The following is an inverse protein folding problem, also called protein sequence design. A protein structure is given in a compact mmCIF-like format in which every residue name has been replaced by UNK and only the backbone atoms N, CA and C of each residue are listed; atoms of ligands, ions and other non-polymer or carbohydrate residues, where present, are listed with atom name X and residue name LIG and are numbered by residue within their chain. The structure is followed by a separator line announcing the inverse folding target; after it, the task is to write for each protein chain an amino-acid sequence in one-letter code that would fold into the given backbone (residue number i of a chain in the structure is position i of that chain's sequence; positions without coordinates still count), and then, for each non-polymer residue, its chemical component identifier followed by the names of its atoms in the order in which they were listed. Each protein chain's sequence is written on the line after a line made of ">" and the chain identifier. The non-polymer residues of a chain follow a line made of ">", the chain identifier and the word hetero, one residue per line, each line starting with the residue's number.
data_IF_659781847824
#
_entry.id   IF_659781847824
#
_cell.length_a   1.000
_cell.length_b   1.000
_cell.length_c   1.000
_cell.angle_alpha   90.00
_cell.angle_beta   90.00
_cell.angle_gamma   90.00
#
_symmetry.space_group_name_H-M   'P 1'
#
loop_
_entity.id
_entity.type
_entity.pdbx_description
1 polymer ?
#
# COMPACT_ATOMS: atom_id res chain seq x y z
N UNK A 1 -3.03 -86.42 -6.29
CA UNK A 1 -4.06 -85.64 -6.61
C UNK A 1 -4.83 -85.04 -5.26
N UNK A 2 -5.27 -83.65 -5.19
CA UNK A 2 -6.27 -83.15 -4.33
C UNK A 2 -7.52 -83.69 -4.08
N UNK A 3 -8.33 -84.16 -2.69
CA UNK A 3 -9.14 -82.57 -2.30
C UNK A 3 -8.92 -82.41 -1.53
N UNK A 4 -9.49 -80.75 -0.84
CA UNK A 4 -10.57 -80.07 -0.29
C UNK A 4 -10.46 -79.69 1.42
N UNK A 5 -9.80 -78.25 1.83
CA UNK A 5 -10.61 -77.86 2.61
C UNK A 5 -11.35 -76.52 2.70
N UNK A 6 -12.34 -76.42 3.12
CA UNK A 6 -13.23 -75.24 3.19
C UNK A 6 -12.96 -74.83 4.45
N UNK A 7 -12.45 -73.32 4.35
CA UNK A 7 -13.37 -72.82 6.35
C UNK A 7 -12.89 -71.25 6.07
N UNK A 8 -14.37 -71.29 6.11
CA UNK A 8 -15.27 -70.27 7.01
C UNK A 8 -14.46 -68.47 7.00
N UNK A 9 -15.52 -68.23 6.21
CA UNK A 9 -15.15 -66.44 6.12
C UNK A 9 -15.54 -65.62 7.79
N UNK A 10 -14.31 -64.61 7.57
CA UNK A 10 -14.47 -64.07 8.88
C UNK A 10 -15.87 -62.65 9.12
N UNK A 11 -16.60 -62.33 10.06
CA UNK A 11 -17.59 -61.82 10.46
C UNK A 11 -16.24 -59.92 10.59
N UNK A 12 -16.91 -58.89 9.71
CA UNK A 12 -16.38 -57.70 10.53
C UNK A 12 -17.89 -56.95 10.05
N UNK A 13 -18.47 -55.82 11.16
CA UNK A 13 -18.90 -55.05 11.05
C UNK A 13 -18.04 -54.54 12.48
N UNK A 14 -18.44 -53.17 12.83
CA UNK A 14 -18.85 -51.26 11.95
C UNK A 14 -18.76 -50.58 11.58
N UNK A 15 -19.35 -49.37 11.25
CA UNK A 15 -19.46 -48.23 11.16
C UNK A 15 -18.61 -47.09 9.86
N UNK A 16 -19.20 -46.89 9.01
CA UNK A 16 -18.98 -45.94 8.22
C UNK A 16 -19.94 -44.38 8.51
N UNK A 17 -19.37 -43.48 9.61
CA UNK A 17 -19.82 -41.95 10.29
C UNK A 17 -19.82 -41.48 8.78
N UNK A 18 -21.08 -40.15 8.71
CA UNK A 18 -20.50 -39.56 7.55
C UNK A 18 -19.31 -38.27 8.03
N UNK A 19 -18.73 -37.96 6.64
CA UNK A 19 -17.76 -37.03 6.58
C UNK A 19 -18.44 -35.97 5.76
N UNK A 20 -19.62 -35.17 6.06
CA UNK A 20 -19.57 -33.70 5.23
C UNK A 20 -18.62 -33.43 4.68
N UNK A 21 -18.03 -33.26 2.91
CA UNK A 21 -16.87 -32.06 2.70
C UNK A 21 -17.56 -30.82 2.49
N UNK A 22 -16.65 -29.92 4.28
CA UNK A 22 -16.64 -29.04 3.80
C UNK A 22 -15.75 -28.53 3.36
N UNK A 23 -16.01 -27.11 1.99
CA UNK A 23 -15.32 -26.99 1.02
C UNK A 23 -15.54 -25.76 2.23
N UNK A 24 -14.04 -25.67 2.33
CA UNK A 24 -13.21 -24.42 2.37
C UNK A 24 -12.77 -23.50 1.23
N UNK A 25 -14.33 -22.68 1.01
CA UNK A 25 -14.19 -21.61 0.19
C UNK A 25 -13.17 -20.38 0.99
N UNK A 26 -12.19 -20.13 0.33
CA UNK A 26 -11.87 -18.89 0.91
C UNK A 26 -12.31 -17.78 1.16
N UNK A 27 -12.77 -17.32 2.48
CA UNK A 27 -14.06 -16.49 2.87
C UNK A 27 -13.31 -14.86 2.74
N UNK A 28 -13.28 -14.23 2.26
CA UNK A 28 -13.12 -13.19 1.93
C UNK A 28 -14.13 -12.28 2.80
N UNK A 29 -15.58 -13.00 3.43
CA UNK A 29 -16.03 -12.07 4.38
C UNK A 29 -16.06 -12.07 5.76
N UNK A 30 -15.10 -13.12 6.23
CA UNK A 30 -14.89 -12.71 7.69
C UNK A 30 -14.20 -11.47 8.08
N UNK A 31 -12.92 -11.22 7.29
CA UNK A 31 -12.16 -10.28 7.68
C UNK A 31 -12.71 -9.09 7.44
N UNK A 32 -14.17 -8.69 6.86
CA UNK A 32 -14.79 -7.29 6.87
C UNK A 32 -15.99 -7.34 8.12
N UNK A 33 -15.99 -8.42 8.79
CA UNK A 33 -16.98 -8.31 10.19
C UNK A 33 -15.71 -7.91 11.41
N UNK A 34 -14.32 -8.49 11.14
CA UNK A 34 -13.53 -8.09 12.68
C UNK A 34 -13.02 -6.94 12.26
N UNK A 35 -13.29 -5.88 10.80
CA UNK A 35 -12.68 -5.21 11.00
C UNK A 35 -13.91 -3.95 11.63
N UNK A 36 -14.96 -4.13 11.40
CA UNK A 36 -16.07 -3.47 11.72
C UNK A 36 -16.40 -3.49 13.84
N UNK A 37 -15.12 -4.15 14.51
CA UNK A 37 -15.33 -4.10 15.82
C UNK A 37 -14.25 -3.50 16.48
N UNK A 38 -13.07 -3.04 15.33
CA UNK A 38 -11.84 -2.42 16.24
C UNK A 38 -12.19 -0.70 16.56
N UNK A 39 -11.52 -0.35 17.59
CA UNK A 39 -11.46 0.52 17.96
C UNK A 39 -10.70 1.77 17.15
N UNK A 40 -11.40 3.11 16.93
CA UNK A 40 -10.43 3.86 15.94
C UNK A 40 -8.89 4.01 15.96
N UNK A 41 -8.72 3.91 17.10
CA UNK A 41 -6.96 3.73 17.93
C UNK A 41 -6.46 1.96 17.01
N UNK A 42 -7.00 1.15 16.96
CA UNK A 42 -7.20 0.07 16.34
C UNK A 42 -6.96 0.09 14.71
N UNK A 43 -7.82 0.80 14.25
CA UNK A 43 -8.19 1.42 13.10
C UNK A 43 -6.34 2.19 12.50
N UNK A 44 -6.62 3.30 13.11
CA UNK A 44 -5.28 3.92 12.84
C UNK A 44 -3.27 3.24 12.66
N UNK A 45 -4.18 2.34 14.40
CA UNK A 45 -2.79 1.49 14.19
C UNK A 45 -2.35 0.40 13.13
N UNK A 46 -3.26 -0.52 12.34
CA UNK A 46 -3.42 -1.23 11.33
C UNK A 46 -3.29 -0.64 10.16
N UNK A 47 -3.68 1.16 9.70
CA UNK A 47 -3.21 1.47 8.69
C UNK A 47 -1.37 2.13 8.88
N UNK A 48 -1.23 1.93 9.89
CA UNK A 48 0.47 2.58 9.91
C UNK A 48 1.27 0.94 10.33
N UNK A 49 0.84 0.01 9.82
CA UNK A 49 1.61 -1.31 9.55
C UNK A 49 1.71 -1.44 8.15
N UNK A 50 3.02 -1.42 7.63
CA UNK A 50 3.41 -1.55 5.91
C UNK A 50 3.60 -3.22 5.79
N UNK A 51 3.30 -3.91 5.05
CA UNK A 51 3.38 -5.02 4.20
C UNK A 51 4.89 -5.08 4.36
N UNK A 52 6.09 -6.43 4.04
CA UNK A 52 7.20 -6.67 4.01
C UNK A 52 7.92 -6.30 2.39
N UNK A 53 9.09 -5.46 2.52
CA UNK A 53 9.70 -5.25 0.99
C UNK A 53 9.54 -6.29 0.29
N UNK A 54 8.60 -6.58 -1.31
CA UNK A 54 8.74 -7.23 -2.08
C UNK A 54 9.78 -7.21 -2.95
N UNK A 55 10.37 -8.43 -3.05
CA UNK A 55 11.61 -8.47 -3.99
C UNK A 55 11.44 -8.24 -5.23
N UNK A 56 12.42 -7.45 -6.57
CA UNK A 56 11.97 -7.59 -7.66
C UNK A 56 13.56 -7.90 -8.16
N UNK A 57 13.73 -8.31 -9.90
CA UNK A 57 15.37 -8.48 -10.36
C UNK A 57 15.56 -7.23 -10.69
N UNK A 58 16.92 -6.97 -10.52
CA UNK A 58 17.36 -5.95 -11.08
C UNK A 58 17.32 -5.99 -12.33
N UNK A 59 16.93 -3.96 -13.10
CA UNK A 59 17.15 -3.90 -14.28
C UNK A 59 17.75 -2.90 -14.59
N UNK A 60 18.36 -2.85 -15.14
CA UNK A 60 19.07 -1.68 -16.24
C UNK A 60 18.27 -0.20 -16.39
N UNK A 61 16.87 0.01 -15.75
CA UNK A 61 16.31 1.00 -15.86
C UNK A 61 16.07 1.51 -14.34
N UNK A 62 16.43 0.41 -13.41
CA UNK A 62 16.90 1.10 -12.43
C UNK A 62 16.88 2.19 -11.52
N UNK A 63 18.24 2.86 -11.88
CA UNK A 63 18.26 4.17 -11.63
C UNK A 63 17.57 5.04 -12.37
N UNK A 64 17.01 5.00 -13.46
CA UNK A 64 16.03 5.70 -14.30
C UNK A 64 14.71 6.18 -13.53
N UNK A 65 14.11 5.10 -13.01
CA UNK A 65 12.91 4.78 -12.08
C UNK A 65 12.65 5.34 -11.18
N UNK A 66 14.02 5.44 -10.25
CA UNK A 66 14.28 5.44 -9.01
C UNK A 66 14.47 7.39 -9.07
N UNK A 67 15.25 7.81 -9.99
CA UNK A 67 15.19 8.87 -10.17
C UNK A 67 13.88 9.91 -10.08
N UNK A 68 12.70 9.17 -11.00
CA UNK A 68 11.84 9.64 -11.78
C UNK A 68 11.02 9.83 -10.19
N UNK A 69 10.84 8.54 -9.41
CA UNK A 69 10.27 8.76 -7.98
C UNK A 69 10.89 8.85 -6.99
N UNK A 70 11.99 9.15 -7.04
CA UNK A 70 12.81 10.50 -5.82
C UNK A 70 12.65 12.11 -6.52
N UNK A 71 12.48 12.28 -7.59
CA UNK A 71 12.24 13.91 -8.38
C UNK A 71 10.51 13.95 -7.66
N UNK A 72 9.73 13.01 -7.93
CA UNK A 72 8.61 13.07 -7.76
C UNK A 72 7.96 13.63 -6.19
N UNK A 73 8.87 12.62 -5.07
CA UNK A 73 8.65 12.76 -3.99
C UNK A 73 9.19 14.39 -3.27
N UNK A 74 10.46 14.61 -3.92
CA UNK A 74 10.63 16.18 -3.62
C UNK A 74 9.87 17.14 -4.26
N UNK A 75 9.57 17.09 -5.06
CA UNK A 75 8.75 17.74 -5.88
C UNK A 75 7.04 18.28 -4.94
N UNK A 76 6.76 16.88 -4.83
CA UNK A 76 5.08 16.79 -3.82
C UNK A 76 5.71 17.64 -2.42
N UNK A 77 6.45 17.17 -2.10
CA UNK A 77 7.17 17.56 -0.93
C UNK A 77 7.19 19.18 -0.53
N UNK A 78 7.74 19.39 -1.70
CA UNK A 78 7.87 21.34 -1.66
C UNK A 78 6.65 21.85 -1.82
N UNK A 79 6.03 21.35 -2.86
CA UNK A 79 4.67 22.03 -3.02
C UNK A 79 3.51 21.72 -1.44
N UNK A 80 3.91 20.95 -1.15
CA UNK A 80 2.98 20.96 0.45
C UNK A 80 2.98 21.64 1.47
N UNK A 81 4.80 21.64 1.38
CA UNK A 81 5.58 22.58 2.50
C UNK A 81 4.39 23.89 2.23
N UNK A 82 4.51 24.30 0.87
CA UNK A 82 4.46 26.10 0.51
C UNK A 82 2.65 26.00 0.74
N UNK A 83 2.14 25.00 0.47
CA UNK A 83 0.53 25.07 0.82
C UNK A 83 0.35 25.17 2.46
N UNK A 84 1.46 24.19 2.98
CA UNK A 84 0.94 24.64 4.46
C UNK A 84 1.27 26.08 4.98
N UNK A 85 2.56 26.38 4.45
CA UNK A 85 2.83 27.85 4.69
C UNK A 85 2.04 29.22 4.67
N UNK A 86 1.22 29.05 3.13
CA UNK A 86 0.11 29.35 2.97
C UNK A 86 -0.91 29.23 3.83
N UNK A 87 -1.41 28.51 4.02
CA UNK A 87 -2.68 27.84 5.05
C UNK A 87 -2.51 28.94 6.62
N UNK A 88 -1.22 28.31 6.92
CA UNK A 88 -0.34 28.76 8.76
C UNK A 88 -0.61 30.63 8.81
N UNK A 89 -0.39 31.18 7.18
CA UNK A 89 -0.03 32.48 7.08
C UNK A 89 -1.44 33.15 6.78
N UNK A 90 -2.18 32.64 6.45
CA UNK A 90 -4.01 33.10 6.32
C UNK A 90 -4.21 32.90 7.63
N UNK A 91 -4.29 31.56 8.27
CA UNK A 91 -5.06 31.16 9.71
C UNK A 91 -3.95 32.32 10.67
N UNK A 92 -3.16 33.31 10.92
CA UNK A 92 -2.76 34.20 11.18
C UNK A 92 -3.16 35.13 11.24
N UNK A 93 -3.48 35.72 10.12
CA UNK A 93 -4.51 36.86 9.55
C UNK A 93 -5.60 36.46 9.81
N UNK A 94 -6.56 35.67 10.55
CA UNK A 94 -7.75 35.49 10.40
C UNK A 94 -8.37 35.18 9.49
N UNK A 95 -8.13 35.14 7.82
CA UNK A 95 -8.62 35.17 6.71
C UNK A 95 -9.02 33.36 6.21
N UNK A 96 -8.38 32.24 7.13
CA UNK A 96 -8.92 30.84 6.63
C UNK A 96 -10.31 30.92 6.93
N UNK A 97 -10.79 30.26 5.50
CA UNK A 97 -12.19 29.65 5.44
C UNK A 97 -12.14 27.97 5.41
N UNK A 98 -13.16 27.38 6.40
CA UNK A 98 -12.83 25.88 5.82
C UNK A 98 -12.95 25.31 4.42
N UNK A 99 -13.77 26.07 3.54
CA UNK A 99 -13.76 26.11 2.22
C UNK A 99 -12.69 26.42 1.34
N UNK A 100 -11.60 27.08 1.48
CA UNK A 100 -10.13 27.12 1.09
C UNK A 100 -9.66 26.42 1.80
N UNK A 101 -9.09 25.78 2.59
CA UNK A 101 -8.87 24.91 3.48
C UNK A 101 -9.08 23.43 2.94
N UNK A 102 -10.13 23.13 2.38
CA UNK A 102 -10.33 21.93 1.54
C UNK A 102 -10.34 22.54 -0.21
N UNK A 103 -10.41 22.99 0.00
CA UNK A 103 -10.08 23.34 -1.95
C UNK A 103 -8.68 23.35 -1.84
N UNK A 104 -7.85 23.77 -1.36
CA UNK A 104 -6.31 23.83 -1.28
C UNK A 104 -5.79 22.08 -1.08
N UNK A 105 -6.53 21.47 -0.31
CA UNK A 105 -5.88 19.65 0.27
C UNK A 105 -6.67 19.09 -1.12
N UNK A 106 -7.58 19.46 -1.86
CA UNK A 106 -7.87 19.20 -3.01
C UNK A 106 -7.05 19.33 -4.36
N UNK A 107 -6.95 20.82 -4.30
CA UNK A 107 -5.86 20.69 -5.94
C UNK A 107 -4.48 19.88 -5.19
N UNK A 108 -3.94 19.61 -3.98
CA UNK A 108 -2.62 19.42 -3.47
C UNK A 108 -2.85 17.72 -3.60
N UNK A 109 -3.77 17.13 -3.74
CA UNK A 109 -4.15 15.61 -3.66
C UNK A 109 -3.88 15.55 -5.30
N UNK A 110 -4.83 16.49 -6.07
CA UNK A 110 -4.58 16.41 -7.40
C UNK A 110 -3.62 16.61 -8.22
N UNK A 111 -2.62 17.32 -7.89
CA UNK A 111 -1.20 17.35 -7.87
C UNK A 111 -0.50 16.14 -7.55
N UNK A 112 -0.61 15.59 -7.18
CA UNK A 112 -0.07 14.10 -7.10
C UNK A 112 -0.20 13.36 -7.81
N UNK A 113 -1.77 13.07 -7.95
CA UNK A 113 -2.15 11.82 -8.87
C UNK A 113 -2.10 12.42 -10.11
N UNK A 114 -1.99 13.70 -10.51
CA UNK A 114 -1.43 14.14 -12.05
C UNK A 114 0.25 13.82 -12.23
N UNK A 115 1.15 14.21 -11.57
CA UNK A 115 2.10 13.93 -11.29
C UNK A 115 2.94 12.60 -11.30
N UNK A 116 2.20 11.38 -10.29
CA UNK A 116 2.41 10.30 -10.83
C UNK A 116 2.13 9.65 -11.59
N UNK A 117 1.03 10.07 -12.55
CA UNK A 117 0.59 9.37 -14.17
C UNK A 117 1.29 9.91 -15.15
N UNK A 118 2.37 10.88 -15.20
CA UNK A 118 3.23 11.56 -15.98
C UNK A 118 4.53 10.85 -15.61
N UNK A 119 4.90 10.10 -14.56
CA UNK A 119 5.89 9.47 -14.36
C UNK A 119 6.12 8.01 -15.30
N UNK A 120 6.94 8.34 -16.62
CA UNK A 120 7.70 7.26 -17.92
C UNK A 120 8.59 6.64 -17.04
N UNK A 121 8.06 5.27 -15.97
CA UNK A 121 8.61 3.95 -15.30
C UNK A 121 8.42 3.30 -16.49
N UNK A 122 9.43 2.39 -16.39
CA UNK A 122 10.31 1.37 -17.47
C UNK A 122 10.29 0.20 -16.82
N UNK A 123 10.66 -0.25 -15.14
CA UNK A 123 10.41 -1.06 -14.55
C UNK A 123 9.52 -1.80 -13.99
N UNK A 124 9.47 -2.84 -13.42
CA UNK A 124 8.27 -3.54 -12.74
C UNK A 124 7.79 -3.01 -11.71
N UNK A 125 9.20 -3.00 -10.52
CA UNK A 125 9.21 -2.39 -9.39
C UNK A 125 8.67 -0.82 -9.24
N UNK A 126 9.13 0.16 -10.75
CA UNK A 126 8.32 1.36 -10.71
C UNK A 126 7.51 1.60 -10.24
N UNK A 127 6.85 1.26 -11.42
CA UNK A 127 5.22 0.63 -11.14
C UNK A 127 4.25 0.07 -10.66
N UNK A 128 5.20 -0.52 -9.34
CA UNK A 128 4.65 -1.53 -8.37
C UNK A 128 4.54 -0.08 -7.33
N UNK A 129 5.61 0.64 -7.06
CA UNK A 129 5.38 1.64 -6.20
C UNK A 129 4.52 2.97 -6.69
N UNK A 130 4.53 3.56 -8.20
CA UNK A 130 3.67 4.31 -8.69
C UNK A 130 2.34 3.67 -7.91
N UNK A 131 1.62 2.45 -8.48
CA UNK A 131 0.52 2.28 -8.03
C UNK A 131 -0.10 2.32 -6.48
N UNK A 132 0.85 1.78 -5.61
CA UNK A 132 0.65 2.77 -4.23
C UNK A 132 0.37 3.63 -3.85
N UNK A 133 1.24 4.47 -4.45
CA UNK A 133 1.37 5.81 -4.46
C UNK A 133 -0.17 6.60 -5.08
N UNK A 134 -0.51 5.90 -5.78
CA UNK A 134 -1.66 6.75 -6.27
C UNK A 134 -2.91 5.66 -5.53
N UNK A 135 -3.31 5.17 -5.19
CA UNK A 135 -3.82 4.12 -4.90
C UNK A 135 -4.16 4.61 -3.43
N UNK A 136 -3.03 5.54 -2.38
CA UNK A 136 -3.25 6.56 -1.48
C UNK A 136 -4.51 7.61 -1.76
N UNK A 137 -3.55 8.33 -2.38
CA UNK A 137 -4.24 9.67 -3.11
C UNK A 137 -5.04 9.41 -3.71
N UNK A 138 -5.68 8.85 -4.22
CA UNK A 138 -6.65 8.17 -5.17
C UNK A 138 -8.11 7.74 -4.07
N UNK A 139 -7.54 7.37 -2.82
CA UNK A 139 -8.45 7.27 -1.66
C UNK A 139 -8.58 8.72 -1.05
N UNK A 140 -7.08 9.17 -0.57
CA UNK A 140 -7.98 10.73 -0.29
C UNK A 140 -8.63 11.56 -0.95
N UNK A 141 -8.60 11.31 -2.63
CA UNK A 141 -9.56 12.32 -3.23
C UNK A 141 -11.27 11.86 -3.35
N UNK A 142 -11.36 10.31 -3.09
CA UNK A 142 -12.60 10.01 -2.77
C UNK A 142 -13.14 10.40 -1.04
N UNK A 143 -12.23 10.41 0.43
CA UNK A 143 -12.62 10.83 1.25
C UNK A 143 -12.79 12.33 1.70
N UNK A 144 -11.77 13.44 1.01
CA UNK A 144 -12.39 14.71 0.72
C UNK A 144 -13.21 14.58 0.14
N UNK A 145 -13.90 14.11 -1.05
CA UNK A 145 -15.39 14.68 -1.21
C UNK A 145 -16.65 14.19 -0.37
N UNK A 146 -15.98 13.07 0.51
CA UNK A 146 -17.28 12.20 1.20
C UNK A 146 -17.94 13.18 1.92
N UNK A 147 -18.58 13.64 2.18
CA UNK A 147 -19.30 14.52 3.06
C UNK A 147 -19.93 13.73 4.83
N UNK A 148 -19.86 12.80 4.59
CA UNK A 148 -20.14 11.37 5.61
C UNK A 148 -18.57 11.44 6.30
N UNK A 149 -17.76 11.25 5.51
CA UNK A 149 -16.55 10.84 5.77
C UNK A 149 -16.10 11.28 7.94
N UNK A 150 -16.26 10.14 8.20
CA UNK A 150 -15.38 10.50 9.62
C UNK A 150 -13.48 11.03 9.71
N UNK A 151 -13.19 11.24 10.81
CA UNK A 151 -11.82 11.98 10.96
C UNK A 151 -10.81 11.20 10.61
N UNK A 152 -11.45 9.81 11.20
CA UNK A 152 -10.37 8.08 10.70
C UNK A 152 -10.37 8.05 9.47
N UNK A 153 -11.12 8.05 8.73
CA UNK A 153 -10.52 8.28 7.41
C UNK A 153 -9.61 8.96 6.56
N UNK A 154 -9.27 9.58 7.02
CA UNK A 154 -8.40 10.60 6.70
C UNK A 154 -6.90 9.67 6.45
N UNK A 155 -6.72 8.67 7.46
CA UNK A 155 -5.30 7.86 7.67
C UNK A 155 -5.50 6.31 6.88
N UNK A 156 -6.78 6.44 6.20
CA UNK A 156 -6.67 5.28 4.81
C UNK A 156 -6.07 5.56 3.94
N UNK A 157 -5.32 4.06 3.93
CA UNK A 157 -4.50 4.21 2.44
C UNK A 157 -3.43 4.40 2.95
N UNK A 158 -2.86 5.13 4.07
CA UNK A 158 -1.63 5.60 4.90
C UNK A 158 -0.47 4.02 4.55
N UNK A 159 -0.66 3.05 4.71
CA UNK A 159 0.09 1.95 4.74
C UNK A 159 0.74 1.27 3.58
N UNK A 160 -0.49 1.99 2.17
CA UNK A 160 0.55 1.52 0.65
C UNK A 160 1.10 2.62 1.00
N UNK A 161 0.97 4.44 1.47
CA UNK A 161 2.16 5.49 0.97
C UNK A 161 3.15 4.60 1.83
N UNK A 162 3.12 4.26 3.48
CA UNK A 162 4.20 4.16 3.46
C UNK A 162 5.53 2.81 3.36
N UNK A 163 4.20 1.93 2.61
CA UNK A 163 5.30 0.70 1.64
C UNK A 163 5.98 1.00 0.68
N UNK A 164 4.95 2.31 0.01
CA UNK A 164 5.48 2.86 -1.13
C UNK A 164 7.15 3.53 -0.83
N UNK A 165 6.87 3.98 0.41
CA UNK A 165 9.04 5.12 0.80
C UNK A 165 9.67 3.73 0.95
N UNK A 166 9.10 3.00 1.72
CA UNK A 166 10.08 1.87 2.31
C UNK A 166 10.68 0.74 0.70
N UNK A 167 9.38 0.53 -0.01
CA UNK A 167 10.24 0.27 -1.23
C UNK A 167 11.01 1.17 -1.99
N UNK A 168 11.18 1.92 -2.06
CA UNK A 168 11.65 3.08 -2.77
C UNK A 168 13.52 3.01 -1.91
N UNK A 169 12.97 3.08 -0.78
CA UNK A 169 14.07 3.60 -0.23
C UNK A 169 15.57 2.06 -0.44
N UNK A 170 14.32 1.05 -0.36
CA UNK A 170 15.56 -0.20 -0.06
C UNK A 170 15.57 -0.13 -1.12
N UNK A 171 14.88 -0.10 -2.30
CA UNK A 171 15.51 -0.20 -3.96
C UNK A 171 16.80 1.13 -3.92
N UNK A 172 16.62 2.10 -3.47
CA UNK A 172 18.06 3.01 -3.81
C UNK A 172 19.42 2.35 -2.91
N UNK A 173 18.89 1.81 -1.73
CA UNK A 173 19.75 1.28 -0.99
C UNK A 173 20.33 0.02 -1.61
N UNK A 174 19.97 -0.39 -3.06
CA UNK A 174 20.19 -1.64 -3.31
C UNK A 174 21.61 -1.19 -4.82
N UNK A 175 21.33 0.46 -5.20
CA UNK A 175 22.05 1.19 -5.99
C UNK A 175 23.51 2.19 -5.58
N UNK A 176 24.65 1.85 -4.84
CA UNK A 176 24.92 2.52 -4.16
C UNK A 176 25.48 3.80 -5.38
N UNK A 177 25.69 5.22 -4.94
CA UNK A 177 25.59 6.13 -5.71
C UNK A 177 26.80 6.06 -6.31
N UNK A 178 27.35 6.01 -7.24
CA UNK A 178 28.43 6.13 -8.19
C UNK A 178 29.37 7.79 -8.12
N UNK A 179 29.27 8.28 -6.98
CA UNK A 179 30.07 9.39 -7.01
C UNK A 179 31.17 9.28 -5.75
N UNK A 180 31.86 7.99 -5.59
CA UNK A 180 33.46 7.77 -4.48
C UNK A 180 34.42 7.83 -5.24
N UNK A 181 34.63 7.46 -6.90
CA UNK A 181 35.70 7.14 -7.97
C UNK A 181 36.18 8.63 -8.20
N UNK A 182 35.80 9.72 -7.84
CA UNK A 182 36.23 11.29 -8.00
C UNK A 182 37.25 11.79 -6.86
N UNK A 183 37.58 11.26 -6.57
CA UNK A 183 38.17 11.83 -4.67
C UNK A 183 39.30 11.09 -4.16
N UNK A 184 39.85 9.73 -5.78
CA UNK A 184 41.07 9.88 -5.58
C UNK A 184 42.23 10.28 -6.31
N UNK A 185 42.16 11.80 -6.06
CA UNK A 185 42.77 12.57 -7.43
C UNK A 185 43.88 13.70 -6.52
N UNK A 186 44.87 14.03 -5.50
CA UNK A 186 45.83 14.72 -4.63
C UNK A 186 46.42 13.95 -3.77
#
# INVERSE_FOLDING_TARGET
>A
MNPHTLSLKQVLLPLLLGGSLILTGCNKANERAEQDMLSNDDKILQELSSEPVKSFAKTANDPHDIALLVDYDQRFSSMSDEMEDELMKMREAGTLTDEFAKTRQQDNIQSALNMLKELDLKTEQGRYIQTLMYQYWDNQAKIIQDKAAAPHDNVKGLGELIHAQEQLEHWQSQYPKAQDTMSTGY
#
